data_IF_869718493767
#
_entry.id   IF_869718493767
#
_cell.length_a   1.000
_cell.length_b   1.000
_cell.length_c   1.000
_cell.angle_alpha   90.00
_cell.angle_beta   90.00
_cell.angle_gamma   90.00
#
_symmetry.space_group_name_H-M   'P 1'
#
loop_
_entity.id
_entity.type
_entity.pdbx_description
1 polymer ?
#
# COMPACT_ATOMS: atom_id res chain seq x y z
N UNK A 1 -48.75 24.18 -65.43
CA UNK A 1 -49.70 24.12 -64.24
C UNK A 1 -50.22 23.29 -64.04
N UNK A 2 -50.56 22.15 -64.43
CA UNK A 2 -51.34 20.88 -63.72
C UNK A 2 -50.25 19.86 -62.81
N UNK A 3 -48.96 19.24 -63.43
CA UNK A 3 -48.19 18.62 -62.74
C UNK A 3 -46.91 19.10 -61.78
N UNK A 4 -47.58 20.34 -61.23
CA UNK A 4 -46.41 21.13 -60.20
C UNK A 4 -47.05 20.63 -58.55
N UNK A 5 -48.38 20.82 -58.41
CA UNK A 5 -48.79 20.07 -57.28
C UNK A 5 -48.79 18.12 -57.07
N UNK A 6 -48.87 17.54 -58.15
CA UNK A 6 -48.45 15.91 -58.08
C UNK A 6 -47.02 15.76 -57.82
N UNK A 7 -46.01 17.19 -58.16
CA UNK A 7 -44.72 17.23 -57.83
C UNK A 7 -44.26 17.54 -56.22
N UNK A 8 -45.00 18.65 -55.92
CA UNK A 8 -45.14 18.57 -54.55
C UNK A 8 -45.45 17.44 -54.04
N UNK A 9 -46.69 16.98 -54.15
CA UNK A 9 -46.89 15.56 -53.10
C UNK A 9 -45.83 14.53 -52.89
N UNK A 10 -45.52 14.66 -54.23
CA UNK A 10 -43.86 13.37 -54.33
C UNK A 10 -43.01 13.42 -53.49
N UNK A 11 -42.43 15.12 -53.62
CA UNK A 11 -41.46 15.99 -52.59
C UNK A 11 -41.77 15.65 -50.94
N UNK A 12 -43.18 15.78 -50.45
CA UNK A 12 -43.17 15.56 -49.22
C UNK A 12 -43.48 14.14 -48.87
N UNK A 13 -43.89 13.01 -49.80
CA UNK A 13 -44.17 11.91 -49.79
C UNK A 13 -42.70 11.25 -49.68
N UNK A 14 -41.82 11.92 -50.08
CA UNK A 14 -40.03 11.25 -49.93
C UNK A 14 -39.65 11.96 -48.78
N UNK A 15 -39.85 12.83 -49.13
CA UNK A 15 -39.16 13.72 -47.35
C UNK A 15 -39.82 12.84 -46.37
N UNK A 16 -41.35 12.74 -46.12
CA UNK A 16 -41.81 12.05 -44.84
C UNK A 16 -41.51 10.42 -44.56
N UNK A 17 -41.22 9.88 -46.38
CA UNK A 17 -40.59 8.38 -45.91
C UNK A 17 -38.89 8.06 -45.23
N UNK A 18 -38.17 9.42 -45.90
CA UNK A 18 -37.03 9.71 -45.61
C UNK A 18 -36.71 10.25 -43.82
N UNK A 19 -37.83 11.07 -43.32
CA UNK A 19 -37.66 11.48 -42.19
C UNK A 19 -38.34 9.84 -40.77
N UNK A 20 -38.99 9.08 -41.66
CA UNK A 20 -39.43 7.87 -41.21
C UNK A 20 -38.45 6.94 -40.95
N UNK A 21 -37.80 6.60 -42.37
CA UNK A 21 -36.14 5.96 -42.46
C UNK A 21 -35.01 6.73 -41.04
N UNK A 22 -35.19 8.07 -41.02
CA UNK A 22 -34.93 8.54 -40.22
C UNK A 22 -34.58 8.41 -38.83
N UNK A 23 -36.21 8.56 -38.47
CA UNK A 23 -36.58 7.42 -37.13
C UNK A 23 -36.27 6.55 -36.43
N UNK A 24 -36.41 5.55 -37.78
CA UNK A 24 -36.33 3.99 -37.47
C UNK A 24 -34.39 3.61 -37.40
N UNK A 25 -33.73 4.43 -38.24
CA UNK A 25 -32.31 4.37 -38.12
C UNK A 25 -31.75 5.02 -36.56
N UNK A 26 -32.66 6.04 -35.67
CA UNK A 26 -32.24 6.61 -34.56
C UNK A 26 -32.34 5.85 -33.58
N UNK A 27 -33.22 4.75 -33.88
CA UNK A 27 -33.77 3.89 -32.88
C UNK A 27 -32.85 2.61 -32.71
N UNK A 28 -32.66 1.93 -34.19
CA UNK A 28 -31.66 1.13 -34.17
C UNK A 28 -30.24 1.59 -33.59
N UNK A 29 -29.86 2.55 -34.04
CA UNK A 29 -28.70 3.27 -33.51
C UNK A 29 -28.30 2.98 -31.51
N UNK A 30 -29.98 3.45 -31.05
CA UNK A 30 -30.12 3.80 -29.56
C UNK A 30 -29.87 2.10 -29.05
N UNK A 31 -30.46 1.51 -29.50
CA UNK A 31 -30.92 0.15 -29.47
C UNK A 31 -29.53 -0.64 -29.82
N UNK A 32 -28.95 -0.62 -30.40
CA UNK A 32 -27.42 -1.03 -31.08
C UNK A 32 -26.47 -0.18 -29.22
N UNK A 33 -27.02 0.83 -29.01
CA UNK A 33 -25.98 1.37 -28.30
C UNK A 33 -26.07 0.66 -27.23
N UNK A 34 -27.38 0.16 -26.56
CA UNK A 34 -28.09 -0.30 -25.64
C UNK A 34 -27.35 -1.60 -24.78
N UNK A 35 -27.32 -2.80 -26.13
CA UNK A 35 -26.90 -4.12 -26.60
C UNK A 35 -25.61 -4.04 -25.90
N UNK A 36 -24.90 -3.19 -26.82
CA UNK A 36 -23.59 -2.72 -26.37
C UNK A 36 -22.99 -2.50 -25.23
N UNK A 37 -23.57 -1.50 -24.66
CA UNK A 37 -23.76 -0.97 -22.99
C UNK A 37 -23.58 -2.57 -22.40
N UNK A 38 -25.15 -3.73 -22.36
CA UNK A 38 -25.05 -4.41 -21.52
C UNK A 38 -23.52 -5.39 -21.55
N UNK A 39 -23.64 -5.79 -22.92
CA UNK A 39 -22.93 -6.62 -23.04
C UNK A 39 -21.00 -5.96 -22.59
N UNK A 40 -21.02 -4.81 -22.46
CA UNK A 40 -19.66 -4.50 -21.91
C UNK A 40 -19.83 -4.57 -20.52
N UNK A 41 -20.34 -3.98 -20.03
CA UNK A 41 -20.51 -4.06 -18.71
C UNK A 41 -21.00 -5.86 -18.23
N UNK A 42 -21.42 -6.60 -18.57
CA UNK A 42 -21.32 -8.02 -18.12
C UNK A 42 -19.71 -8.82 -18.12
N UNK A 43 -18.95 -7.95 -19.69
CA UNK A 43 -17.87 -8.15 -19.70
C UNK A 43 -16.48 -7.68 -18.73
N UNK A 44 -17.00 -6.51 -18.40
CA UNK A 44 -15.95 -5.97 -17.07
C UNK A 44 -16.59 -6.84 -15.86
N UNK A 45 -17.76 -6.64 -15.61
CA UNK A 45 -18.09 -8.16 -14.63
C UNK A 45 -17.63 -9.34 -14.53
N UNK A 46 -17.51 -9.71 -15.26
CA UNK A 46 -16.82 -11.16 -15.40
C UNK A 46 -15.88 -11.03 -15.32
N UNK A 47 -14.97 -10.34 -15.91
CA UNK A 47 -13.49 -9.95 -15.70
C UNK A 47 -12.71 -9.55 -14.45
N UNK A 48 -13.75 -9.12 -13.37
CA UNK A 48 -13.35 -8.37 -12.24
C UNK A 48 -13.66 -10.28 -11.08
N UNK A 49 -14.44 -10.62 -11.50
CA UNK A 49 -15.23 -11.77 -10.68
C UNK A 49 -13.77 -12.74 -10.88
N UNK A 50 -13.69 -13.07 -12.20
CA UNK A 50 -12.33 -13.44 -12.63
C UNK A 50 -10.63 -13.22 -11.92
N UNK A 51 -10.79 -11.97 -12.17
CA UNK A 51 -9.57 -11.49 -11.14
C UNK A 51 -9.80 -12.11 -9.26
N UNK A 52 -11.05 -11.23 -9.15
CA UNK A 52 -10.93 -11.95 -7.16
C UNK A 52 -10.92 -13.48 -7.23
N UNK A 53 -11.17 -14.18 -8.13
CA UNK A 53 -10.94 -15.80 -7.85
C UNK A 53 -9.11 -16.51 -8.23
N UNK A 54 -8.65 -15.52 -9.19
CA UNK A 54 -7.26 -15.65 -9.44
C UNK A 54 -6.39 -14.66 -8.25
N UNK A 55 -6.91 -13.98 -7.36
CA UNK A 55 -5.85 -13.10 -6.56
C UNK A 55 -5.95 -14.02 -5.42
N UNK A 56 -6.82 -15.09 -5.12
CA UNK A 56 -7.32 -15.94 -3.45
C UNK A 56 -6.72 -16.94 -3.83
N UNK A 57 -6.69 -17.54 -5.25
CA UNK A 57 -6.07 -18.95 -5.31
C UNK A 57 -7.04 -19.74 -5.06
N UNK A 58 -8.03 -19.78 -5.41
CA UNK A 58 -9.46 -20.81 -5.29
C UNK A 58 -8.88 -22.26 -5.55
N UNK A 59 -9.61 -23.33 -5.32
CA UNK A 59 -9.04 -24.48 -5.40
C UNK A 59 -7.98 -25.24 -5.00
N UNK A 60 -6.85 -25.11 -4.35
CA UNK A 60 -5.22 -25.58 -4.33
C UNK A 60 -4.43 -24.85 -5.71
N UNK A 61 -5.18 -24.08 -6.59
CA UNK A 61 -4.74 -23.92 -7.55
C UNK A 61 -3.49 -22.60 -7.07
N UNK A 62 -2.14 -22.66 -7.30
CA UNK A 62 -1.03 -21.03 -7.22
C UNK A 62 -2.02 -20.03 -7.70
N UNK A 63 -1.18 -18.56 -7.01
CA UNK A 63 -2.21 -17.96 -7.14
C UNK A 63 -1.40 -17.18 -8.62
N UNK A 64 -2.53 -16.63 -9.59
CA UNK A 64 -2.16 -16.42 -11.06
C UNK A 64 -0.86 -15.22 -10.80
N UNK A 65 -0.26 -15.20 -11.94
CA UNK A 65 1.43 -13.99 -12.05
C UNK A 65 0.93 -12.89 -11.77
N UNK A 66 1.60 -11.68 -11.52
CA UNK A 66 1.52 -10.60 -11.78
C UNK A 66 0.65 -10.14 -13.44
N UNK A 67 1.93 -10.73 -13.94
CA UNK A 67 1.76 -10.61 -15.81
C UNK A 67 0.32 -10.90 -16.14
N UNK A 68 -0.36 -12.11 -15.71
CA UNK A 68 -2.24 -12.81 -15.81
C UNK A 68 -2.66 -11.42 -15.77
N UNK A 69 -2.58 -11.29 -13.91
CA UNK A 69 -3.71 -10.13 -13.13
C UNK A 69 -3.65 -8.73 -14.48
N UNK A 70 -2.17 -8.33 -14.66
CA UNK A 70 -1.91 -6.90 -15.77
C UNK A 70 -2.72 -7.12 -16.82
N UNK A 71 -2.43 -8.43 -17.18
CA UNK A 71 -3.50 -8.29 -18.88
C UNK A 71 -5.30 -8.40 -18.89
N UNK A 72 -5.41 -8.72 -17.65
CA UNK A 72 -7.14 -9.04 -17.53
C UNK A 72 -7.76 -7.82 -16.76
N UNK A 73 -7.08 -6.82 -16.82
CA UNK A 73 -7.14 -5.21 -15.87
C UNK A 73 -6.82 -4.55 -17.56
N UNK A 74 -6.53 -4.97 -18.47
CA UNK A 74 -6.02 -3.81 -19.47
C UNK A 74 -7.36 -4.97 -20.59
N UNK A 75 -7.69 -5.98 -20.40
CA UNK A 75 -8.55 -6.23 -20.49
C UNK A 75 -10.43 -5.21 -20.02
N UNK A 76 -10.46 -5.12 -19.19
CA UNK A 76 -11.47 -4.21 -18.20
C UNK A 76 -11.19 -3.20 -18.93
N UNK A 77 -9.89 -2.29 -18.89
CA UNK A 77 -9.67 -1.11 -18.88
C UNK A 77 -10.25 -0.71 -20.30
N UNK A 78 -10.08 -1.71 -22.05
CA UNK A 78 -10.38 -1.81 -23.14
C UNK A 78 -11.95 -1.66 -22.73
N UNK A 79 -12.47 -2.83 -22.21
CA UNK A 79 -13.98 -2.40 -22.05
C UNK A 79 -14.38 -1.28 -21.74
N UNK A 80 -14.27 -0.27 -20.93
CA UNK A 80 -14.42 0.78 -20.52
C UNK A 80 -14.59 1.97 -21.03
N UNK A 81 -13.31 1.97 -21.91
CA UNK A 81 -12.99 2.91 -23.01
C UNK A 81 -13.70 2.75 -23.87
N UNK A 82 -14.13 1.11 -24.48
CA UNK A 82 -15.37 1.34 -25.43
C UNK A 82 -16.77 1.69 -25.10
N UNK A 83 -16.67 1.97 -23.41
CA UNK A 83 -18.43 1.78 -22.69
C UNK A 83 -18.51 3.63 -23.14
N UNK A 84 -17.14 4.20 -22.92
CA UNK A 84 -16.88 5.76 -22.61
C UNK A 84 -17.56 6.21 -24.09
N UNK A 85 -17.40 5.70 -25.35
CA UNK A 85 -17.36 6.10 -26.45
C UNK A 85 -18.62 6.28 -27.43
N UNK A 86 -19.85 5.35 -26.19
CA UNK A 86 -20.73 4.89 -27.00
C UNK A 86 -21.40 6.30 -27.56
N UNK A 87 -21.74 6.53 -28.46
CA UNK A 87 -22.66 7.62 -28.87
C UNK A 87 -24.79 7.23 -27.70
N UNK A 88 -25.00 8.09 -27.41
CA UNK A 88 -25.94 8.02 -26.62
C UNK A 88 -25.96 8.18 -24.93
N UNK A 89 -24.93 7.90 -24.28
CA UNK A 89 -24.66 7.60 -23.12
C UNK A 89 -23.31 8.91 -22.40
N UNK A 90 -23.01 9.63 -23.55
CA UNK A 90 -22.02 10.32 -23.24
C UNK A 90 -23.05 12.10 -22.31
N UNK A 91 -23.99 11.73 -22.61
CA UNK A 91 -25.12 12.78 -21.77
C UNK A 91 -25.34 12.62 -20.42
N UNK A 92 -25.15 11.18 -20.34
CA UNK A 92 -25.28 10.85 -18.56
C UNK A 92 -24.02 10.83 -18.19
N UNK A 93 -23.87 12.25 -17.68
CA UNK A 93 -22.59 12.71 -16.25
C UNK A 93 -22.77 11.69 -15.42
N UNK A 94 -23.57 11.13 -14.79
CA UNK A 94 -23.38 10.13 -13.42
C UNK A 94 -23.35 9.07 -14.26
N UNK A 95 -23.68 8.25 -15.13
CA UNK A 95 -23.00 7.08 -15.89
C UNK A 95 -21.69 7.16 -15.87
N UNK A 96 -21.43 8.15 -16.42
CA UNK A 96 -20.00 8.15 -17.49
C UNK A 96 -18.63 8.93 -15.98
N UNK A 97 -19.58 9.36 -15.07
CA UNK A 97 -18.65 9.63 -13.91
C UNK A 97 -18.52 8.33 -12.98
N UNK A 98 -19.42 7.07 -13.65
CA UNK A 98 -19.12 5.83 -12.62
C UNK A 98 -17.93 4.71 -13.44
N UNK A 99 -18.11 5.30 -14.74
CA UNK A 99 -17.13 4.22 -15.87
C UNK A 99 -15.66 4.85 -15.57
N UNK A 100 -15.26 6.93 -15.56
CA UNK A 100 -14.22 7.01 -14.98
C UNK A 100 -13.86 6.89 -13.70
N UNK A 101 -14.32 6.47 -12.78
CA UNK A 101 -14.11 6.22 -11.58
C UNK A 101 -13.54 4.47 -11.62
N UNK A 102 -14.28 3.71 -12.28
CA UNK A 102 -13.89 2.68 -12.35
C UNK A 102 -12.91 2.12 -13.28
N UNK A 103 -12.52 3.06 -14.46
CA UNK A 103 -11.38 3.38 -15.29
C UNK A 103 -9.87 3.52 -14.12
N UNK A 104 -10.34 4.36 -13.15
CA UNK A 104 -9.21 4.91 -11.95
C UNK A 104 -8.66 3.60 -11.41
N UNK A 105 -9.76 2.83 -10.86
CA UNK A 105 -9.68 1.75 -10.32
C UNK A 105 -9.04 0.86 -10.48
N UNK A 106 -8.94 0.46 -12.05
CA UNK A 106 -8.41 -0.50 -13.08
C UNK A 106 -6.54 -0.52 -13.32
N UNK A 107 -6.52 0.90 -13.35
CA UNK A 107 -5.84 1.54 -13.72
C UNK A 107 -4.54 1.58 -12.49
N UNK A 108 -5.17 1.77 -11.20
CA UNK A 108 -4.48 1.76 -10.08
C UNK A 108 -3.93 0.16 -10.06
N UNK A 109 -5.06 -0.44 -9.88
CA UNK A 109 -4.88 -1.97 -10.27
C UNK A 109 -3.89 -2.70 -10.85
N UNK A 110 -3.87 -2.40 -11.97
CA UNK A 110 -3.17 -2.72 -12.86
C UNK A 110 -1.16 -1.89 -12.61
N UNK A 111 -1.31 -1.12 -12.49
CA UNK A 111 -0.20 -0.20 -11.63
C UNK A 111 0.61 -1.18 -10.66
N UNK A 112 -0.50 -1.07 -9.54
CA UNK A 112 0.21 -1.83 -9.05
C UNK A 112 1.08 -3.54 -9.02
N UNK A 113 0.06 -4.47 -9.73
CA UNK A 113 0.23 -5.58 -10.29
C UNK A 113 1.53 -5.38 -11.45
N UNK A 114 1.51 -4.42 -12.10
CA UNK A 114 2.59 -4.03 -12.88
C UNK A 114 4.32 -3.74 -11.78
N UNK A 115 3.98 -3.08 -10.93
CA UNK A 115 5.02 -3.09 -9.93
C UNK A 115 5.26 -4.26 -9.15
N UNK A 116 4.74 -5.28 -8.88
CA UNK A 116 4.78 -6.54 -8.33
C UNK A 116 5.54 -7.57 -9.17
N UNK A 117 5.55 -7.15 -10.81
CA UNK A 117 6.24 -7.86 -11.30
C UNK A 117 7.74 -7.33 -11.58
N UNK A 118 7.71 -6.14 -11.33
CA UNK A 118 9.53 -5.25 -11.33
C UNK A 118 9.97 -5.97 -9.98
N UNK A 119 9.24 -6.19 -9.14
CA UNK A 119 9.71 -6.29 -7.64
C UNK A 119 10.29 -8.44 -7.88
N UNK A 120 9.61 -8.78 -8.79
CA UNK A 120 10.14 -10.35 -9.13
C UNK A 120 11.36 -10.35 -9.46
N UNK A 121 12.15 -9.32 -10.58
CA UNK A 121 13.05 -8.87 -10.92
C UNK A 121 14.24 -7.96 -10.43
N UNK A 122 13.80 -8.37 -8.56
CA UNK A 122 14.84 -7.21 -8.15
C UNK A 122 14.87 -5.73 -8.41
N UNK A 123 13.94 -4.99 -9.35
CA UNK A 123 13.88 -3.81 -9.89
C UNK A 123 12.96 -2.74 -8.77
N UNK A 124 13.19 -2.77 -7.72
CA UNK A 124 12.78 -2.16 -5.96
C UNK A 124 12.53 -1.06 -6.26
N UNK A 125 13.32 0.30 -7.28
CA UNK A 125 13.48 1.31 -7.36
C UNK A 125 12.34 1.37 -8.06
N UNK A 126 12.29 1.15 -9.08
CA UNK A 126 11.33 1.23 -9.94
C UNK A 126 9.81 0.59 -9.96
N UNK A 127 9.87 -0.17 -8.98
CA UNK A 127 8.66 -1.04 -8.28
C UNK A 127 7.88 -0.28 -7.15
N UNK A 128 8.68 0.19 -6.61
CA UNK A 128 8.43 1.61 -5.49
C UNK A 128 7.82 2.66 -6.19
N UNK A 129 8.55 3.32 -7.48
CA UNK A 129 7.57 5.04 -7.75
C UNK A 129 6.33 4.05 -8.84
N UNK A 130 6.02 2.91 -9.46
CA UNK A 130 5.29 2.26 -9.68
C UNK A 130 3.74 2.08 -8.58
N UNK A 131 4.49 1.64 -7.64
CA UNK A 131 3.42 1.52 -6.33
C UNK A 131 3.31 2.84 -5.73
N UNK A 132 3.71 3.63 -5.64
CA UNK A 132 3.32 4.79 -5.50
C UNK A 132 2.26 5.65 -6.36
N UNK A 133 2.19 5.33 -7.56
CA UNK A 133 1.46 5.66 -8.81
C UNK A 133 0.68 5.39 -8.63
N UNK A 134 0.62 3.82 -8.25
CA UNK A 134 -0.95 2.88 -7.83
C UNK A 134 -1.51 3.91 -6.67
N UNK A 135 -0.69 4.52 -5.78
CA UNK A 135 -1.81 4.63 -4.72
C UNK A 135 -2.57 6.50 -5.16
N UNK A 136 -1.37 6.81 -5.81
CA UNK A 136 -1.81 8.29 -6.47
C UNK A 136 -3.72 7.69 -7.34
N UNK A 137 -3.32 7.29 -8.34
CA UNK A 137 -4.93 6.43 -8.83
C UNK A 137 -5.27 5.97 -8.09
N UNK A 138 -5.05 5.42 -7.08
CA UNK A 138 -6.25 5.13 -6.00
C UNK A 138 -7.06 6.30 -5.00
N UNK A 139 -6.44 6.98 -5.06
CA UNK A 139 -6.57 8.25 -4.35
C UNK A 139 -8.22 9.15 -5.35
N UNK A 140 -6.62 9.31 -6.56
CA UNK A 140 -7.57 9.93 -7.41
C UNK A 140 -9.40 9.09 -7.76
N UNK A 141 -9.24 7.83 -7.79
CA UNK A 141 -10.55 6.93 -7.88
C UNK A 141 -11.59 7.46 -6.96
N UNK A 142 -11.31 7.41 -5.56
CA UNK A 142 -11.74 7.34 -4.26
C UNK A 142 -12.36 8.96 -4.14
N UNK A 143 -11.76 9.71 -4.69
CA UNK A 143 -12.67 11.33 -5.03
C UNK A 143 -13.31 11.18 -6.40
N UNK A 144 -13.15 10.57 -6.96
CA UNK A 144 -14.31 10.51 -8.37
C UNK A 144 -15.37 9.53 -7.96
N UNK A 145 -15.62 8.95 -6.82
CA UNK A 145 -16.40 8.17 -6.18
C UNK A 145 -17.54 8.80 -5.28
N UNK A 146 -16.77 9.63 -4.49
CA UNK A 146 -17.26 10.85 -3.58
C UNK A 146 -17.72 11.97 -4.15
N UNK A 147 -17.40 12.29 -5.51
CA UNK A 147 -17.82 13.20 -6.30
C UNK A 147 -18.92 13.09 -6.83
N UNK A 148 -19.20 11.66 -7.20
CA UNK A 148 -20.07 11.44 -7.97
C UNK A 148 -21.36 11.44 -6.83
N UNK A 149 -21.16 10.62 -5.73
CA UNK A 149 -21.80 10.65 -4.42
C UNK A 149 -22.56 11.95 -4.24
N UNK A 150 -22.25 13.21 -4.24
CA UNK A 150 -22.46 14.26 -3.97
C UNK A 150 -23.63 14.97 -5.52
N UNK A 151 -23.38 14.52 -6.10
CA UNK A 151 -24.34 14.69 -7.21
C UNK A 151 -25.53 13.71 -7.51
N UNK A 152 -25.25 12.69 -6.79
CA UNK A 152 -26.43 12.23 -6.14
C UNK A 152 -27.55 12.42 -5.39
N UNK A 153 -26.85 13.40 -4.38
CA UNK A 153 -27.78 13.69 -3.34
C UNK A 153 -28.86 14.97 -3.43
N UNK A 154 -28.47 15.59 -4.73
CA UNK A 154 -29.48 16.77 -5.51
C UNK A 154 -30.32 16.25 -6.51
N UNK A 155 -30.69 15.32 -7.07
CA UNK A 155 -31.62 14.85 -7.71
C UNK A 155 -33.44 13.74 -7.30
N UNK A 156 -34.13 14.00 -7.19
CA UNK A 156 -35.18 12.79 -6.98
C UNK A 156 -35.42 11.83 -7.98
N UNK A 157 -34.60 11.22 -7.21
CA UNK A 157 -34.30 10.02 -7.82
C UNK A 157 -34.63 8.73 -7.28
N UNK A 158 -35.93 8.21 -8.37
CA UNK A 158 -36.63 7.02 -7.56
C UNK A 158 -36.00 5.76 -7.17
N UNK A 159 -36.44 5.40 -5.98
CA UNK A 159 -35.92 4.66 -5.05
C UNK A 159 -35.04 3.15 -5.11
N UNK A 160 -35.32 2.40 -6.49
CA UNK A 160 -35.63 1.33 -7.00
C UNK A 160 -34.26 1.25 -8.10
N UNK A 161 -33.31 1.54 -8.64
CA UNK A 161 -32.33 1.38 -9.32
C UNK A 161 -31.17 1.00 -8.47
N UNK A 162 -30.24 -0.23 -8.23
CA UNK A 162 -29.60 -0.75 -7.65
C UNK A 162 -28.40 -0.35 -7.40
N UNK A 163 -27.79 -0.02 -6.05
CA UNK A 163 -26.93 0.36 -5.66
C UNK A 163 -25.69 -0.50 -6.07
N UNK A 164 -26.04 -1.56 -6.76
CA UNK A 164 -24.90 -2.13 -7.20
C UNK A 164 -23.36 -1.90 -8.23
N UNK A 165 -22.40 -2.11 -7.06
CA UNK A 165 -21.34 -1.96 -7.06
C UNK A 165 -20.29 -0.87 -6.48
N UNK A 166 -21.39 -0.01 -5.71
CA UNK A 166 -20.33 0.84 -4.83
C UNK A 166 -19.84 0.48 -3.53
N UNK A 167 -20.32 -0.78 -2.54
CA UNK A 167 -19.80 -1.27 -1.56
C UNK A 167 -18.52 -2.26 -1.93
N UNK A 168 -18.27 -2.85 -3.22
CA UNK A 168 -17.47 -3.67 -3.44
C UNK A 168 -16.56 -3.31 -4.07
N UNK A 169 -16.49 -1.77 -5.05
CA UNK A 169 -15.70 -1.10 -5.57
C UNK A 169 -14.66 0.14 -4.33
N UNK A 170 -15.44 0.19 -3.21
CA UNK A 170 -14.45 1.05 -1.91
C UNK A 170 -14.29 -0.08 -1.35
N UNK A 171 -14.48 -1.07 -0.95
CA UNK A 171 -13.90 -2.01 -0.02
C UNK A 171 -12.93 -2.14 -1.34
N UNK A 172 -12.69 -2.74 -2.60
CA UNK A 172 -11.46 -2.80 -3.03
C UNK A 172 -10.75 -1.89 -3.20
N UNK A 173 -10.84 -0.74 -3.19
CA UNK A 173 -9.62 0.51 -2.73
C UNK A 173 -9.13 0.76 -1.58
N UNK A 174 -10.06 0.65 -0.40
CA UNK A 174 -9.71 0.17 0.82
C UNK A 174 -8.15 -0.74 0.51
N UNK A 175 -8.85 -2.25 0.46
CA UNK A 175 -7.73 -3.31 -0.04
C UNK A 175 -6.48 -3.10 -0.72
N UNK A 176 -6.66 -1.98 -1.70
CA UNK A 176 -5.68 -1.58 -2.54
C UNK A 176 -4.80 -1.41 -1.95
N UNK A 177 -5.34 0.06 -0.98
CA UNK A 177 -4.28 1.01 0.15
C UNK A 177 -3.58 0.33 0.62
N UNK A 178 -4.08 -0.70 1.98
CA UNK A 178 -3.30 -1.36 2.37
C UNK A 178 -2.04 -2.43 2.00
N UNK A 179 -2.20 -2.87 0.27
CA UNK A 179 -1.70 -3.22 -0.15
C UNK A 179 -0.54 -2.81 -0.93
N UNK A 180 -1.04 -1.00 -1.01
CA UNK A 180 0.35 -0.15 -1.39
C UNK A 180 1.63 0.10 -0.27
N UNK A 181 0.58 0.47 0.46
CA UNK A 181 1.72 1.12 1.58
C UNK A 181 2.53 -0.10 1.90
N UNK A 182 2.04 -1.56 2.43
CA UNK A 182 2.65 -2.81 2.44
C UNK A 182 3.95 -2.76 1.57
N UNK A 183 3.40 -2.76 0.19
CA UNK A 183 4.58 -3.19 -0.61
C UNK A 183 5.00 -2.09 -0.89
N UNK A 184 5.35 -0.75 -0.72
CA UNK A 184 6.00 0.23 -0.64
C UNK A 184 7.52 -0.22 0.53
N UNK A 185 6.57 -0.37 1.82
CA UNK A 185 8.01 -0.70 2.79
C UNK A 185 8.38 -1.43 2.71
N UNK A 186 7.88 -2.99 1.93
CA UNK A 186 8.55 -4.21 1.61
C UNK A 186 9.63 -3.95 0.18
N UNK A 187 9.10 -2.82 -0.60
CA UNK A 187 10.16 -2.96 -1.53
C UNK A 187 11.15 -2.10 -1.36
N UNK A 188 10.77 -0.78 -0.17
CA UNK A 188 12.16 -0.16 0.17
C UNK A 188 13.02 -1.06 1.05
N UNK A 189 12.58 -1.74 2.16
CA UNK A 189 13.05 -3.37 2.73
C UNK A 189 14.34 -3.62 2.13
N UNK A 190 13.88 -4.44 0.87
CA UNK A 190 14.40 -4.92 0.35
C UNK A 190 15.55 -4.79 -0.67
N UNK A 191 15.05 -3.46 -1.35
CA UNK A 191 15.95 -1.85 -2.13
C UNK A 191 17.15 -1.88 -0.83
N UNK A 192 17.19 -1.90 0.31
CA UNK A 192 18.22 -1.53 1.43
C UNK A 192 19.15 -2.68 0.96
N UNK A 193 18.46 -4.06 1.44
CA UNK A 193 18.94 -5.29 1.46
C UNK A 193 20.02 -5.74 0.71
N UNK A 194 19.41 -5.52 -0.80
CA UNK A 194 20.39 -5.56 -2.00
C UNK A 194 21.38 -4.26 -2.05
N UNK A 195 21.47 -3.41 -1.57
CA UNK A 195 22.40 -2.37 -1.68
C UNK A 195 23.67 -2.83 -0.09
N UNK A 196 23.32 -3.50 0.80
CA UNK A 196 23.65 -3.78 1.61
C UNK A 196 24.43 -5.49 1.51
N UNK A 197 23.83 -5.68 0.24
CA UNK A 197 24.27 -6.96 0.05
C UNK A 197 25.45 -7.26 -1.36
N UNK A 198 25.52 -5.68 -1.57
CA UNK A 198 27.12 -5.52 -3.04
C UNK A 198 26.33 -5.25 -4.21
N UNK A 199 24.48 -5.09 -4.51
CA UNK A 199 24.07 -5.01 -5.29
C UNK A 199 22.97 -6.14 -5.78
N UNK A 200 23.01 -6.66 -6.90
CA UNK A 200 22.08 -7.68 -7.82
C UNK A 200 23.18 -9.16 -7.09
N UNK A 201 22.15 -10.30 -7.15
CA UNK A 201 22.86 -11.72 -6.83
C UNK A 201 23.88 -11.57 -7.80
N UNK A 202 23.96 -11.23 -9.17
CA UNK A 202 25.27 -11.51 -9.80
C UNK A 202 26.08 -10.87 -9.46
N UNK A 203 26.13 -9.30 -8.70
CA UNK A 203 27.04 -8.89 -8.04
C UNK A 203 27.76 -9.32 -7.09
N UNK A 204 26.77 -10.00 -6.23
CA UNK A 204 27.26 -10.61 -5.27
C UNK A 204 28.15 -11.93 -5.16
N UNK A 205 28.15 -12.65 -6.18
CA UNK A 205 28.24 -13.80 -6.77
C UNK A 205 29.88 -13.76 -7.42
N UNK A 206 30.23 -12.38 -7.72
CA UNK A 206 31.12 -12.09 -8.45
C UNK A 206 31.95 -11.70 -7.79
N UNK A 207 31.90 -10.68 -6.25
CA UNK A 207 32.40 -10.00 -5.40
C UNK A 207 33.34 -11.65 -4.25
N UNK A 208 32.06 -12.48 -4.45
CA UNK A 208 32.39 -13.02 -3.53
C UNK A 208 33.89 -13.85 -3.81
N UNK A 209 33.85 -14.25 -5.28
CA UNK A 209 34.76 -15.13 -5.88
C UNK A 209 36.06 -14.04 -5.51
N UNK A 210 35.99 -12.84 -5.91
CA UNK A 210 36.95 -11.63 -5.21
C UNK A 210 37.55 -12.32 -3.86
N UNK A 211 36.82 -12.37 -3.41
CA UNK A 211 36.85 -12.07 -1.43
C UNK A 211 37.91 -13.45 -1.37
N UNK A 212 37.67 -14.71 -2.04
CA UNK A 212 38.14 -15.82 -2.05
C UNK A 212 39.80 -15.39 -1.87
N UNK A 213 40.30 -14.56 -2.72
CA UNK A 213 41.56 -14.03 -2.96
C UNK A 213 42.43 -12.91 -1.64
N UNK A 214 42.41 -13.86 -0.31
CA UNK A 214 42.76 -13.31 0.66
C UNK A 214 44.47 -12.89 0.71
N UNK A 215 44.91 -11.56 0.65
CA UNK A 215 46.39 -11.69 0.53
C UNK A 215 46.94 -11.34 1.71
N UNK A 216 46.11 -11.37 2.91
CA UNK A 216 46.63 -11.49 4.43
C UNK A 216 46.14 -13.22 4.63
N UNK A 217 46.39 -14.12 5.15
CA UNK A 217 46.34 -15.65 5.37
C UNK A 217 45.59 -15.07 6.87
N UNK A 218 44.60 -14.54 7.09
CA UNK A 218 43.88 -14.73 7.95
C UNK A 218 42.56 -15.47 8.14
N UNK A 219 42.75 -16.61 9.46
CA UNK A 219 41.79 -17.68 9.45
C UNK A 219 40.61 -18.07 8.74
N UNK A 220 39.78 -18.44 8.11
CA UNK A 220 38.41 -18.29 7.73
C UNK A 220 37.33 -18.43 9.17
N UNK A 221 37.62 -18.52 10.32
CA UNK A 221 36.99 -18.55 11.34
C UNK A 221 36.62 -18.01 12.08
N UNK A 222 36.79 -16.62 11.58
CA UNK A 222 36.22 -15.51 12.18
C UNK A 222 34.96 -15.27 11.71
N UNK A 223 34.67 -15.54 10.62
CA UNK A 223 33.36 -15.22 9.48
C UNK A 223 32.03 -16.04 10.79
N UNK A 224 32.32 -17.11 11.35
CA UNK A 224 31.40 -17.72 11.88
C UNK A 224 30.27 -17.21 13.33
N UNK A 225 31.52 -15.93 13.69
CA UNK A 225 30.94 -15.34 15.10
C UNK A 225 29.85 -14.20 14.67
N UNK A 226 29.12 -14.02 15.37
CA UNK A 226 27.97 -12.73 15.03
C UNK A 226 28.73 -11.45 15.45
N UNK A 227 28.09 -10.53 14.58
CA UNK A 227 29.08 -9.24 14.54
C UNK A 227 29.07 -8.67 15.40
N UNK A 228 28.15 -8.81 16.61
CA UNK A 228 27.97 -8.04 17.54
C UNK A 228 29.56 -8.60 18.67
N UNK A 229 30.01 -9.81 18.68
CA UNK A 229 31.16 -10.24 19.20
C UNK A 229 32.21 -9.89 18.56
N UNK A 230 32.56 -9.00 17.05
CA UNK A 230 33.60 -9.04 16.58
C UNK A 230 33.67 -7.57 16.08
N UNK A 231 33.05 -6.37 17.14
CA UNK A 231 33.26 -5.46 16.69
C UNK A 231 34.56 -4.67 16.72
N UNK A 232 35.59 -5.76 16.88
CA UNK A 232 37.18 -5.34 16.89
C UNK A 232 37.45 -5.54 15.55
N UNK A 233 36.87 -6.35 14.88
CA UNK A 233 37.20 -6.87 13.16
C UNK A 233 36.64 -6.30 12.24
N UNK A 234 37.31 -5.00 11.84
CA UNK A 234 37.11 -4.64 10.68
C UNK A 234 37.26 -5.44 9.54
N UNK A 235 36.44 -6.50 9.34
CA UNK A 235 35.97 -6.67 7.93
C UNK A 235 34.61 -6.41 7.24
N UNK A 236 34.41 -6.80 6.12
CA UNK A 236 33.52 -6.86 5.43
C UNK A 236 31.98 -7.24 6.04
N UNK A 237 31.10 -5.91 6.56
CA UNK A 237 30.42 -6.68 7.62
C UNK A 237 29.43 -7.41 7.05
N UNK A 238 29.24 -8.42 7.49
CA UNK A 238 28.42 -9.54 6.90
C UNK A 238 26.66 -9.14 7.68
N UNK A 239 25.90 -8.51 7.12
CA UNK A 239 24.65 -8.15 7.08
C UNK A 239 23.97 -9.50 7.83
N UNK A 240 24.42 -10.49 7.70
CA UNK A 240 22.95 -11.91 7.43
C UNK A 240 23.21 -12.38 9.04
N UNK A 241 24.37 -12.22 9.98
CA UNK A 241 24.33 -12.56 11.07
C UNK A 241 24.47 -11.50 12.47
N UNK A 242 23.71 -10.65 12.66
CA UNK A 242 24.08 -9.14 13.68
C UNK A 242 24.73 -9.57 15.22
N UNK A 243 23.55 -10.52 15.52
CA UNK A 243 23.52 -11.36 16.40
C UNK A 243 22.66 -12.70 17.13
N UNK A 244 23.56 -13.91 17.27
CA UNK A 244 22.53 -15.18 18.30
C UNK A 244 21.38 -14.99 18.07
N UNK A 245 20.11 -15.24 17.65
CA UNK A 245 18.90 -15.07 17.44
C UNK A 245 18.06 -16.84 17.27
N UNK A 246 17.33 -16.98 18.41
CA UNK A 246 17.24 -16.73 19.72
C UNK A 246 18.64 -16.24 20.78
N UNK A 247 18.66 -14.65 21.65
CA UNK A 247 19.53 -14.58 21.93
C UNK A 247 19.83 -15.85 23.58
N UNK A 248 21.50 -16.11 24.14
CA UNK A 248 21.10 -17.48 24.91
C UNK A 248 20.57 -16.75 25.94
N UNK A 249 20.05 -18.05 27.23
CA UNK A 249 19.07 -17.65 28.02
C UNK A 249 20.86 -17.28 29.49
N UNK A 250 20.47 -16.34 29.31
CA UNK A 250 21.67 -15.81 30.56
C UNK A 250 20.43 -15.17 31.82
N UNK A 251 20.89 -15.50 33.24
CA UNK A 251 20.33 -14.40 34.01
C UNK A 251 20.37 -13.42 34.11
N UNK A 252 19.24 -12.42 34.48
CA UNK A 252 19.12 -11.12 33.96
C UNK A 252 18.70 -10.72 35.42
N UNK A 253 19.10 -10.19 36.27
CA UNK A 253 18.73 -9.38 37.52
C UNK A 253 17.62 -8.57 37.42
N UNK A 254 15.87 -9.20 37.66
CA UNK A 254 14.93 -8.60 37.35
C UNK A 254 14.37 -7.31 38.30
N UNK A 255 15.76 -6.80 38.95
CA UNK A 255 15.35 -5.30 39.57
C UNK A 255 16.36 -4.84 39.58
N UNK A 256 16.52 -3.37 39.06
CA UNK A 256 17.56 -2.55 39.16
C UNK A 256 17.86 -2.58 40.66
N UNK A 257 19.80 -2.24 40.97
CA UNK A 257 20.06 -2.03 42.13
C UNK A 257 19.53 -0.41 42.18
N UNK A 258 18.83 -0.11 43.49
CA UNK A 258 18.42 1.30 43.15
C UNK A 258 19.37 1.85 44.96
N UNK A 259 20.15 2.94 44.50
CA UNK A 259 20.98 2.86 45.85
C UNK A 259 20.13 4.60 46.35
N UNK A 260 19.38 4.42 48.03
CA UNK A 260 18.91 5.33 48.39
C UNK A 260 20.08 6.28 49.15
N UNK A 261 21.03 7.34 48.34
CA UNK A 261 22.00 8.24 48.62
C UNK A 261 21.31 8.96 49.53
N UNK A 262 19.72 9.38 49.52
CA UNK A 262 19.28 10.21 50.51
C UNK A 262 19.52 9.52 51.91
N UNK A 263 19.83 8.98 52.25
CA UNK A 263 19.66 8.25 53.60
C UNK A 263 21.60 8.43 54.44
N UNK A 264 22.54 8.43 53.16
CA UNK A 264 24.05 9.01 53.46
C UNK A 264 23.87 10.28 54.30
N UNK A 265 22.90 11.01 54.06
CA UNK A 265 22.99 12.54 53.94
C UNK A 265 21.96 13.08 55.36
N UNK A 266 21.63 11.83 55.87
CA UNK A 266 20.82 11.80 57.44
C UNK A 266 22.20 12.05 58.43
N UNK A 267 22.84 13.27 58.60
CA UNK A 267 23.50 13.84 59.93
C UNK A 267 22.76 14.03 61.20
N UNK A 268 23.04 13.45 62.47
CA UNK A 268 22.89 13.93 63.55
C UNK A 268 22.79 15.47 64.05
N UNK A 269 21.80 16.29 63.83
CA UNK A 269 22.09 17.69 64.12
C UNK A 269 23.20 17.94 65.70
N UNK A 270 23.95 19.08 65.72
CA UNK A 270 25.23 19.24 66.82
C UNK A 270 24.37 19.12 68.07
N UNK A 271 24.19 18.97 69.02
CA UNK A 271 23.90 18.54 69.98
C UNK A 271 24.60 19.39 71.26
N UNK A 272 25.90 19.59 71.11
CA UNK A 272 26.47 20.26 72.01
C UNK A 272 25.72 21.51 72.63
N UNK A 273 25.45 22.24 72.07
CA UNK A 273 24.21 23.71 73.21
C UNK A 273 23.26 22.62 73.87
N UNK A 274 23.25 21.74 73.65
CA UNK A 274 22.06 20.82 74.72
C UNK A 274 22.27 20.38 75.60
N UNK A 275 24.52 20.20 75.95
CA UNK A 275 24.80 19.80 77.31
C UNK A 275 24.65 20.83 78.25
N UNK A 276 23.84 20.43 79.36
CA UNK A 276 23.68 21.21 80.52
C UNK A 276 25.26 21.14 81.56
N UNK A 277 26.16 22.27 81.45
CA UNK A 277 27.27 22.12 82.55
C UNK A 277 27.29 21.63 83.80
N UNK A 278 27.76 20.51 84.01
CA UNK A 278 27.38 20.12 85.17
C UNK A 278 27.77 20.86 86.14
N UNK A 279 27.87 21.78 87.14
CA UNK A 279 28.58 22.79 88.09
C UNK A 279 28.68 21.87 89.20
N UNK A 280 29.85 21.03 89.53
CA UNK A 280 30.61 20.22 90.65
C UNK A 280 31.04 21.34 91.30
N UNK A 281 29.64 21.23 92.30
CA UNK A 281 30.14 22.01 93.59
C UNK A 281 30.20 21.21 94.70
N UNK A 282 32.05 20.56 94.80
CA UNK A 282 32.63 19.51 96.43
C UNK A 282 33.94 20.15 96.16
N UNK A 283 33.98 21.20 96.96
CA UNK A 283 35.59 21.37 97.07
C UNK A 283 35.91 20.66 98.59
N UNK A 284 37.37 19.71 98.24
CA UNK A 284 37.84 19.90 99.45
C UNK A 284 37.32 19.27 100.79
N UNK A 285 37.26 18.17 101.15
CA UNK A 285 37.63 17.26 102.23
C UNK A 285 39.10 16.14 102.42
N UNK A 286 40.00 16.08 103.04
CA UNK A 286 40.79 14.88 103.26
C UNK A 286 41.36 14.86 101.68
N UNK A 287 42.77 15.22 101.89
CA UNK A 287 43.92 14.89 102.86
C UNK A 287 44.52 13.85 103.06
N UNK A 288 45.90 13.35 102.73
CA UNK A 288 46.55 12.82 103.07
C UNK A 288 46.50 11.15 102.50
N UNK A 289 47.72 10.38 102.05
CA UNK A 289 49.02 10.38 102.14
C UNK A 289 49.23 8.93 101.87
N UNK A 290 50.56 8.74 101.18
CA UNK A 290 51.35 7.76 100.82
C UNK A 290 50.32 5.92 100.34
#
# INVERSE_FOLDING_TARGET
>A
AALEPVRHDLRQATKEHSARAGVSDSFLAKLQASLLWQKLHHTVRRTLLLLERLKTGGGGKKRASPEDLVRLYDSVLISLGEMSKLDGYKVEERLMGQVEARSRCAKAYRCYYTAESYGAVDKWAEARVLYERAGELRDEAERLYSDYELIGLGGEGTSDEPRVGRGEDAASLQALGSLVEGAKARAHAQAVLLKLRGGSPAVVEAGRGLGKLSLDGQPAAVADVPLLQRLDHFTAVDHERIIDFPPNLETVACKPILFDIARNQIQLPDLSQRLKAKKSTWSSYLGFSR
#
